data_IF_627072575102
#
_entry.id   IF_627072575102
#
_cell.length_a   1.000
_cell.length_b   1.000
_cell.length_c   1.000
_cell.angle_alpha   90.00
_cell.angle_beta   90.00
_cell.angle_gamma   90.00
#
_symmetry.space_group_name_H-M   'P 1'
#
loop_
_entity.id
_entity.type
_entity.pdbx_description
1 polymer ?
#
# COMPACT_ATOMS: atom_id res chain seq x y z
N UNK A 1 -3.77 -19.57 36.96
CA UNK A 1 -5.41 -20.11 36.86
C UNK A 1 -5.44 -19.43 35.70
N UNK A 2 -5.28 -20.00 34.44
CA UNK A 2 -5.78 -19.25 33.17
C UNK A 2 -7.34 -19.35 33.28
N UNK A 3 -8.23 -18.37 32.53
CA UNK A 3 -9.45 -18.17 32.41
C UNK A 3 -9.97 -19.34 31.54
N UNK A 4 -11.33 -20.14 31.70
CA UNK A 4 -12.09 -20.64 30.57
C UNK A 4 -12.30 -19.96 29.48
N UNK A 5 -12.32 -18.71 29.35
CA UNK A 5 -12.50 -18.00 28.07
C UNK A 5 -11.22 -17.93 27.17
N UNK A 6 -9.75 -17.79 27.67
CA UNK A 6 -8.76 -17.69 27.51
C UNK A 6 -8.62 -19.12 26.49
N UNK A 7 -9.29 -20.55 27.35
CA UNK A 7 -9.00 -21.71 26.63
C UNK A 7 -10.11 -21.83 25.58
N UNK A 8 -11.42 -21.06 25.42
CA UNK A 8 -12.52 -21.38 24.49
C UNK A 8 -11.87 -20.53 23.52
N UNK A 9 -10.99 -19.29 23.79
CA UNK A 9 -10.61 -18.64 22.30
C UNK A 9 -9.44 -19.48 21.71
N UNK A 10 -8.34 -19.80 22.42
CA UNK A 10 -7.68 -20.75 22.30
C UNK A 10 -7.68 -22.51 21.04
N UNK A 11 -8.91 -22.39 21.93
CA UNK A 11 -9.74 -23.56 21.48
C UNK A 11 -10.35 -23.68 20.13
N UNK A 12 -11.18 -22.32 20.45
CA UNK A 12 -11.47 -21.75 19.12
C UNK A 12 -11.12 -21.74 17.78
N UNK A 13 -9.34 -21.04 17.99
CA UNK A 13 -8.27 -20.64 17.12
C UNK A 13 -7.73 -22.21 16.56
N UNK A 14 -7.43 -23.17 17.48
CA UNK A 14 -6.74 -23.93 17.07
C UNK A 14 -8.00 -25.23 16.30
N UNK A 15 -9.64 -24.95 16.42
CA UNK A 15 -10.21 -25.73 14.98
C UNK A 15 -11.01 -24.74 14.43
N UNK A 16 -10.30 -23.84 13.96
CA UNK A 16 -10.72 -23.11 13.27
C UNK A 16 -9.65 -23.29 12.23
N UNK A 17 -8.25 -23.42 12.53
CA UNK A 17 -7.00 -23.37 12.76
C UNK A 17 -6.48 -25.14 11.76
N UNK A 18 -7.16 -25.90 12.27
CA UNK A 18 -7.00 -27.79 12.05
C UNK A 18 -7.75 -28.11 10.88
N UNK A 19 -7.67 -26.61 9.51
CA UNK A 19 -7.92 -27.04 8.15
C UNK A 19 -8.34 -26.02 7.53
N UNK A 20 -8.54 -24.72 7.72
CA UNK A 20 -8.52 -22.88 6.76
C UNK A 20 -7.37 -22.37 6.97
N UNK A 21 -6.92 -21.90 5.80
CA UNK A 21 -6.11 -21.83 5.61
C UNK A 21 -6.34 -19.91 5.98
N UNK A 22 -5.41 -19.56 7.25
CA UNK A 22 -5.04 -18.19 7.85
C UNK A 22 -4.03 -17.25 6.94
N UNK A 23 -4.46 -16.13 6.41
CA UNK A 23 -3.78 -14.77 5.58
C UNK A 23 -4.38 -13.41 6.61
N UNK A 24 -2.63 -13.54 7.44
CA UNK A 24 -2.18 -11.83 7.97
C UNK A 24 -2.04 -10.92 6.92
N UNK A 25 -3.30 -10.06 7.72
CA UNK A 25 -3.17 -8.20 6.91
C UNK A 25 -2.57 -7.84 7.98
N UNK A 26 -1.94 -6.59 7.77
CA UNK A 26 -1.57 -5.44 8.90
C UNK A 26 -2.69 -4.52 9.33
N UNK A 27 -3.83 -4.38 8.64
CA UNK A 27 -4.61 -3.79 9.20
C UNK A 27 -6.42 -4.26 9.42
N UNK A 28 -7.48 -3.19 10.15
CA UNK A 28 -9.07 -3.79 9.31
C UNK A 28 -8.91 -3.37 7.70
N UNK A 29 -8.25 -1.80 7.34
CA UNK A 29 -8.62 -1.63 6.27
C UNK A 29 -8.37 -2.36 5.29
N UNK A 30 -7.26 -3.03 5.60
CA UNK A 30 -6.49 -3.80 4.33
C UNK A 30 -7.08 -5.56 4.44
N UNK A 31 -7.89 -5.91 5.47
CA UNK A 31 -9.00 -7.23 5.15
C UNK A 31 -9.92 -6.83 4.82
N UNK A 32 -10.29 -5.45 5.26
CA UNK A 32 -11.88 -4.90 4.29
C UNK A 32 -11.49 -5.02 2.23
N UNK A 33 -10.49 -4.52 2.50
CA UNK A 33 -10.24 -4.64 1.10
C UNK A 33 -9.66 -5.55 0.62
N UNK A 34 -8.64 -6.33 0.72
CA UNK A 34 -8.18 -7.85 0.48
C UNK A 34 -9.88 -8.76 0.49
N UNK A 35 -9.54 -8.71 1.33
CA UNK A 35 -10.82 -10.10 2.07
C UNK A 35 -11.99 -10.36 1.61
N UNK A 36 -12.76 -8.44 1.74
CA UNK A 36 -14.05 -8.40 1.39
C UNK A 36 -14.38 -7.67 0.01
N UNK A 37 -13.35 -6.97 -0.61
CA UNK A 37 -13.89 -6.51 -1.65
C UNK A 37 -13.17 -7.37 -2.83
N UNK A 38 -11.61 -7.53 -2.66
CA UNK A 38 -11.20 -7.97 -3.83
C UNK A 38 -11.17 -9.34 -3.97
N UNK A 39 -11.03 -10.16 -3.00
CA UNK A 39 -11.04 -11.85 -2.88
C UNK A 39 -12.41 -12.35 -2.12
N UNK A 40 -12.90 -11.78 -1.96
CA UNK A 40 -14.52 -12.48 -1.52
C UNK A 40 -14.87 -13.88 -1.65
N UNK A 41 -14.66 -13.93 -2.77
CA UNK A 41 -14.45 -15.18 -3.64
C UNK A 41 -14.03 -16.35 -3.08
N UNK A 42 -13.49 -15.91 -2.23
CA UNK A 42 -12.11 -17.19 -1.56
C UNK A 42 -12.36 -16.90 0.32
N UNK A 43 -13.36 -16.21 0.23
CA UNK A 43 -13.65 -16.42 2.20
C UNK A 43 -14.08 -18.05 2.41
N UNK A 44 -14.32 -18.72 1.66
CA UNK A 44 -15.43 -20.37 2.43
C UNK A 44 -13.84 -20.89 2.28
N UNK A 45 -12.47 -20.51 1.93
CA UNK A 45 -11.43 -21.22 1.81
C UNK A 45 -9.88 -20.81 2.79
N UNK A 46 -10.02 -19.42 2.58
CA UNK A 46 -9.32 -18.28 3.28
C UNK A 46 -10.03 -17.49 4.17
N UNK A 47 -9.39 -17.47 5.33
CA UNK A 47 -9.70 -16.56 6.77
C UNK A 47 -8.76 -15.25 6.82
N UNK A 48 -9.06 -14.40 6.13
CA UNK A 48 -8.45 -13.23 6.41
C UNK A 48 -8.65 -12.19 7.82
N UNK A 49 -7.30 -12.34 8.09
CA UNK A 49 -7.17 -11.62 9.72
C UNK A 49 -5.89 -10.62 9.62
N UNK A 50 -6.45 -9.53 10.50
CA UNK A 50 -5.83 -8.48 10.73
C UNK A 50 -4.99 -8.74 11.86
N UNK A 51 -3.72 -8.25 12.44
CA UNK A 51 -2.55 -8.45 13.26
C UNK A 51 -2.87 -7.15 14.36
N UNK A 52 -3.37 -6.22 13.63
CA UNK A 52 -3.69 -4.69 14.46
C UNK A 52 -5.39 -5.41 14.80
N UNK A 53 -5.23 -5.60 16.10
CA UNK A 53 -6.67 -5.52 16.56
C UNK A 53 -7.39 -4.11 16.78
N UNK A 54 -8.60 -4.39 16.43
CA UNK A 54 -9.62 -3.00 16.25
C UNK A 54 -9.69 -2.35 17.49
N UNK A 55 -8.16 -2.25 18.30
CA UNK A 55 -8.05 -1.17 19.57
C UNK A 55 -6.93 -0.27 19.46
N UNK A 56 -6.30 -0.89 17.94
CA UNK A 56 -4.62 -0.25 18.16
C UNK A 56 -4.28 -0.38 16.67
N UNK A 57 -4.57 1.12 16.29
CA UNK A 57 -3.89 2.24 15.08
C UNK A 57 -2.75 2.14 15.27
N UNK A 58 -1.64 1.67 14.98
CA UNK A 58 -0.80 2.48 14.37
C UNK A 58 1.06 1.91 14.84
N UNK A 59 1.24 0.78 15.22
CA UNK A 59 2.70 0.53 15.58
C UNK A 59 3.03 -0.64 15.04
N UNK A 60 3.81 -0.99 13.87
CA UNK A 60 4.61 -2.19 13.54
C UNK A 60 3.77 -3.50 12.48
N UNK A 61 2.97 -3.17 11.82
CA UNK A 61 2.27 -3.80 11.28
C UNK A 61 2.58 -4.84 10.17
N UNK A 62 3.11 -4.74 9.53
CA UNK A 62 3.77 -5.53 8.71
C UNK A 62 5.01 -6.64 9.04
N UNK A 63 5.78 -6.14 10.44
CA UNK A 63 6.69 -6.41 11.27
C UNK A 63 5.93 -7.93 11.79
N UNK A 64 4.81 -7.44 12.28
CA UNK A 64 3.93 -8.31 13.15
C UNK A 64 3.22 -9.48 12.67
N UNK A 65 2.72 -8.87 11.06
CA UNK A 65 2.59 -10.03 10.52
C UNK A 65 3.57 -10.97 10.30
N UNK A 66 4.92 -10.68 9.53
CA UNK A 66 5.80 -11.76 9.15
C UNK A 66 5.81 -12.90 10.77
N UNK A 67 6.39 -12.02 12.12
CA UNK A 67 6.14 -12.65 13.14
C UNK A 67 5.15 -13.62 13.54
N UNK A 68 4.08 -13.48 13.13
CA UNK A 68 2.80 -13.88 13.59
C UNK A 68 2.87 -15.44 12.66
N UNK A 69 2.71 -15.05 11.00
CA UNK A 69 3.29 -16.13 10.29
C UNK A 69 4.68 -17.11 11.01
N UNK A 70 5.75 -16.73 11.50
CA UNK A 70 6.98 -17.75 11.47
C UNK A 70 6.18 -18.38 12.60
N UNK A 71 5.82 -17.81 13.44
CA UNK A 71 5.12 -18.84 15.26
C UNK A 71 4.14 -19.44 14.58
N UNK A 72 2.66 -19.34 14.24
CA UNK A 72 2.27 -20.26 13.43
C UNK A 72 2.47 -21.12 12.51
N UNK A 73 3.29 -21.09 11.49
CA UNK A 73 4.02 -22.14 10.81
C UNK A 73 4.82 -22.90 11.78
N UNK A 74 5.78 -22.48 12.94
CA UNK A 74 6.28 -23.17 13.50
C UNK A 74 5.20 -24.03 14.39
N UNK A 75 4.27 -23.59 14.73
CA UNK A 75 3.28 -24.36 15.69
C UNK A 75 2.62 -25.53 14.55
N UNK A 76 2.77 -25.91 12.94
CA UNK A 76 1.65 -26.74 12.26
C UNK A 76 0.65 -26.16 11.75
N UNK A 77 0.62 -24.60 11.44
CA UNK A 77 -0.75 -23.95 11.27
C UNK A 77 -0.46 -23.73 9.62
N UNK A 78 -1.18 -23.72 8.67
CA UNK A 78 -1.51 -23.48 7.39
C UNK A 78 -1.61 -22.12 7.58
N UNK A 79 -0.80 -20.86 7.72
CA UNK A 79 -0.39 -19.75 7.32
C UNK A 79 0.20 -18.97 6.99
N UNK A 80 -0.15 -18.26 5.85
CA UNK A 80 0.42 -16.90 5.05
C UNK A 80 0.35 -15.47 5.83
N UNK A 81 1.21 -14.71 4.86
CA UNK A 81 0.87 -13.03 5.44
C UNK A 81 0.87 -12.59 4.13
N UNK A 82 0.59 -11.42 3.71
CA UNK A 82 0.24 -10.25 2.73
C UNK A 82 1.16 -9.05 4.12
N UNK A 83 2.13 -8.38 3.04
CA UNK A 83 2.28 -7.00 3.66
C UNK A 83 2.66 -6.00 2.71
N UNK A 84 2.66 -4.77 3.15
CA UNK A 84 3.33 -3.85 2.35
C UNK A 84 4.89 -4.07 1.97
N UNK A 85 5.08 -2.93 0.66
CA UNK A 85 6.43 -3.00 0.34
C UNK A 85 7.31 -2.21 1.15
N UNK A 86 6.58 -1.24 2.16
CA UNK A 86 7.54 -0.41 3.08
C UNK A 86 8.20 -1.03 4.11
N UNK A 87 8.00 -2.58 3.95
CA UNK A 87 8.44 -3.53 5.20
C UNK A 87 10.33 -3.35 4.64
N UNK A 88 10.35 -3.10 3.67
CA UNK A 88 11.71 -3.22 2.95
C UNK A 88 12.61 -1.93 3.11
N UNK A 89 11.92 -0.74 2.90
CA UNK A 89 12.15 0.12 3.11
C UNK A 89 12.92 0.19 4.78
N UNK A 90 12.10 -0.49 6.22
CA UNK A 90 12.33 -0.65 7.29
C UNK A 90 13.65 -1.82 7.55
N UNK A 91 13.94 -2.30 6.44
CA UNK A 91 15.01 -3.92 6.71
C UNK A 91 16.49 -3.39 5.84
N UNK A 92 17.39 -3.27 6.99
CA UNK A 92 18.71 -3.14 6.18
C UNK A 92 19.03 -4.21 5.24
N UNK A 93 18.75 -5.01 5.45
CA UNK A 93 18.72 -5.81 4.16
C UNK A 93 18.36 -5.88 2.51
N UNK A 94 17.21 -5.12 2.77
CA UNK A 94 16.63 -5.29 1.64
C UNK A 94 16.19 -3.34 1.27
N UNK A 95 16.78 -2.73 1.55
CA UNK A 95 16.36 -1.43 1.56
C UNK A 95 17.52 -0.78 0.71
N UNK A 96 19.11 -0.99 0.53
CA UNK A 96 19.28 -0.84 -0.47
C UNK A 96 19.12 -2.07 -1.97
N UNK A 97 18.28 -2.74 -1.55
CA UNK A 97 18.40 -3.58 -2.85
C UNK A 97 16.92 -3.67 -3.56
N UNK A 98 16.26 -4.25 -2.88
CA UNK A 98 14.81 -4.46 -2.89
C UNK A 98 13.94 -4.11 -3.68
N UNK A 99 13.80 -2.64 -1.98
CA UNK A 99 12.88 -1.75 -2.31
C UNK A 99 12.73 -1.01 -3.53
N UNK A 100 14.08 -0.65 -4.29
CA UNK A 100 14.00 0.12 -5.41
C UNK A 100 13.89 -1.14 -6.66
N UNK A 101 13.76 -2.15 -6.65
CA UNK A 101 13.53 -3.01 -7.61
C UNK A 101 12.56 -2.68 -8.34
N UNK A 102 12.72 -2.41 -9.59
CA UNK A 102 11.46 -1.98 -10.83
C UNK A 102 10.84 -3.11 -11.67
N UNK A 103 11.96 -4.29 -11.63
CA UNK A 103 11.20 -5.41 -12.39
C UNK A 103 10.41 -5.78 -11.34
N UNK A 104 9.23 -6.55 -11.79
CA UNK A 104 8.34 -7.13 -10.53
C UNK A 104 8.47 -8.50 -10.59
N UNK A 105 9.50 -8.93 -12.02
CA UNK A 105 9.39 -10.45 -12.05
C UNK A 105 11.10 -10.51 -11.29
N UNK A 106 12.26 -9.82 -10.93
CA UNK A 106 13.18 -9.48 -10.21
C UNK A 106 12.50 -9.73 -8.41
N UNK A 107 11.74 -8.50 -8.38
CA UNK A 107 10.79 -8.61 -7.11
C UNK A 107 10.67 -10.01 -6.77
N UNK A 108 9.46 -9.98 -7.07
CA UNK A 108 8.86 -11.57 -7.03
C UNK A 108 9.52 -12.80 -6.78
N UNK A 109 10.60 -13.45 -7.40
CA UNK A 109 12.15 -13.64 -7.28
C UNK A 109 12.23 -13.54 -6.28
N UNK A 110 12.56 -12.25 -5.65
CA UNK A 110 13.70 -12.41 -4.57
C UNK A 110 13.00 -13.23 -3.29
N UNK A 111 11.88 -13.10 -3.16
CA UNK A 111 11.18 -13.80 -2.20
C UNK A 111 11.44 -13.59 -0.38
N UNK A 112 11.93 -12.07 -0.41
CA UNK A 112 12.43 -11.77 0.94
C UNK A 112 12.20 -11.89 2.44
N UNK A 113 11.03 -12.73 2.26
CA UNK A 113 10.38 -13.09 3.93
C UNK A 113 10.20 -14.66 3.54
N UNK A 114 10.32 -15.13 2.43
CA UNK A 114 9.95 -16.74 2.05
C UNK A 114 8.69 -17.04 1.78
N UNK A 115 8.30 -18.21 1.15
CA UNK A 115 6.92 -18.69 0.39
C UNK A 115 5.56 -18.01 1.08
N UNK A 116 5.90 -17.98 2.50
CA UNK A 116 4.44 -17.99 3.50
C UNK A 116 3.96 -16.30 3.67
N UNK A 117 5.05 -15.94 2.90
CA UNK A 117 4.83 -13.56 3.06
C UNK A 117 4.83 -13.51 1.45
N UNK A 118 3.50 -12.68 1.49
CA UNK A 118 3.98 -11.86 0.25
C UNK A 118 4.03 -10.66 -0.15
N UNK A 119 4.89 -9.94 -0.51
CA UNK A 119 5.02 -8.45 -0.59
C UNK A 119 4.24 -7.89 -1.52
N UNK A 120 3.30 -6.59 -1.34
CA UNK A 120 3.00 -5.96 -2.62
C UNK A 120 4.22 -5.15 -3.10
N UNK A 121 3.63 -5.01 -4.50
CA UNK A 121 4.43 -4.61 -5.77
C UNK A 121 4.54 -3.08 -5.32
N UNK A 122 3.63 -2.49 -4.62
CA UNK A 122 3.36 -1.13 -4.38
C UNK A 122 3.89 -1.18 -3.07
N UNK A 123 4.21 0.30 -2.59
CA UNK A 123 4.24 0.90 -1.48
C UNK A 123 3.47 0.44 -0.31
N UNK A 124 2.46 0.77 -0.50
CA UNK A 124 0.87 0.58 0.32
C UNK A 124 -0.12 0.02 -0.68
N UNK A 125 -1.49 -0.46 0.06
CA UNK A 125 -1.71 -1.35 -0.47
C UNK A 125 -2.88 -0.31 -1.18
N UNK A 126 -2.86 1.47 -0.61
CA UNK A 126 -3.78 2.35 -1.54
C UNK A 126 -3.15 2.97 -2.64
N UNK A 127 -2.06 2.15 -2.93
CA UNK A 127 -1.47 2.93 -4.11
C UNK A 127 -2.08 1.96 -5.33
N UNK A 128 -2.75 0.61 -4.76
CA UNK A 128 -3.43 0.05 -6.20
C UNK A 128 -4.89 0.49 -6.34
N UNK A 129 -5.69 1.44 -5.80
CA UNK A 129 -6.72 2.34 -5.75
C UNK A 129 -6.48 2.88 -6.41
N UNK A 130 -5.21 3.42 -6.77
CA UNK A 130 -5.01 5.22 -7.45
C UNK A 130 -5.16 4.74 -9.14
N UNK A 131 -5.72 3.54 -9.49
CA UNK A 131 -5.58 3.46 -11.02
C UNK A 131 -6.31 4.60 -11.75
N UNK A 132 -6.09 5.31 -12.76
CA UNK A 132 -6.94 6.44 -13.38
C UNK A 132 -7.83 5.45 -14.03
N UNK A 133 -8.48 4.41 -14.03
CA UNK A 133 -9.91 4.08 -14.35
C UNK A 133 -10.62 3.94 -13.51
N UNK A 134 -10.21 3.57 -12.12
CA UNK A 134 -11.07 3.41 -10.72
C UNK A 134 -10.92 4.34 -10.78
N UNK A 135 -10.05 5.62 -10.28
CA UNK A 135 -10.76 7.19 -9.80
C UNK A 135 -11.83 7.85 -10.85
N UNK A 136 -11.67 7.61 -12.05
CA UNK A 136 -12.64 7.89 -12.94
C UNK A 136 -13.98 7.42 -12.98
N UNK A 137 -13.97 6.29 -12.39
CA UNK A 137 -15.31 5.44 -12.10
C UNK A 137 -15.98 6.43 -10.61
N UNK A 138 -14.75 6.17 -10.07
CA UNK A 138 -15.70 6.83 -8.81
C UNK A 138 -15.78 8.49 -8.89
N UNK A 139 -14.93 9.39 -9.30
CA UNK A 139 -15.81 10.15 -10.01
C UNK A 139 -16.76 10.23 -10.43
N UNK A 140 -17.38 9.26 -11.75
CA UNK A 140 -18.65 9.13 -12.03
C UNK A 140 -19.90 8.70 -10.76
N UNK A 141 -19.71 8.45 -10.21
CA UNK A 141 -20.68 8.20 -9.28
C UNK A 141 -20.69 8.74 -8.40
N UNK A 142 -19.62 9.53 -8.10
CA UNK A 142 -20.27 10.81 -7.13
C UNK A 142 -20.49 12.19 -8.18
N UNK A 143 -20.36 12.66 -8.79
CA UNK A 143 -20.88 13.58 -9.67
C UNK A 143 -21.68 12.86 -10.84
N UNK A 144 -22.74 12.11 -10.36
CA UNK A 144 -23.55 11.41 -11.41
C UNK A 144 -24.52 12.52 -12.15
N UNK A 145 -24.50 13.98 -12.44
CA UNK A 145 -25.00 14.70 -12.94
C UNK A 145 -24.29 16.40 -13.53
N UNK A 146 -22.91 16.17 -13.41
CA UNK A 146 -21.80 16.95 -13.83
C UNK A 146 -21.27 16.73 -15.08
N UNK A 147 -21.10 17.24 -16.12
CA UNK A 147 -20.86 17.09 -17.90
C UNK A 147 -19.37 17.42 -17.46
N UNK A 148 -18.73 16.65 -18.74
CA UNK A 148 -18.22 15.34 -18.93
C UNK A 148 -17.27 14.80 -17.69
N UNK A 149 -16.87 13.52 -17.37
CA UNK A 149 -15.96 13.23 -16.71
C UNK A 149 -14.89 12.82 -17.05
N UNK A 150 -13.90 13.47 -16.35
CA UNK A 150 -12.25 13.27 -17.41
C UNK A 150 -12.09 11.91 -17.56
N UNK A 151 -11.69 11.50 -18.82
CA UNK A 151 -11.64 9.98 -19.15
C UNK A 151 -10.11 9.71 -18.36
N UNK A 152 -10.06 8.28 -18.09
CA UNK A 152 -8.98 7.68 -17.20
C UNK A 152 -7.29 8.76 -18.09
N UNK A 153 -7.52 8.63 -19.02
CA UNK A 153 -6.04 9.17 -19.83
C UNK A 153 -6.13 10.90 -19.48
N UNK A 154 -7.35 11.67 -19.44
CA UNK A 154 -6.60 12.54 -19.09
C UNK A 154 -6.75 13.22 -17.47
N UNK A 155 -7.62 11.80 -16.81
CA UNK A 155 -6.92 11.82 -14.98
C UNK A 155 -5.47 11.64 -15.09
N UNK A 156 -4.99 10.52 -16.11
CA UNK A 156 -3.45 10.41 -15.73
C UNK A 156 -2.52 11.30 -16.43
N UNK A 157 -2.75 12.05 -17.24
CA UNK A 157 -2.31 13.28 -17.54
C UNK A 157 -2.36 14.35 -16.51
N UNK A 158 -3.47 14.58 -15.73
CA UNK A 158 -3.53 15.84 -14.94
C UNK A 158 -2.72 15.30 -13.42
N UNK A 159 -2.56 13.80 -13.18
CA UNK A 159 -1.30 13.27 -12.22
C UNK A 159 -0.46 13.38 -12.87
N UNK A 160 0.26 13.28 -13.83
CA UNK A 160 1.40 13.29 -14.21
C UNK A 160 2.42 14.72 -14.19
N UNK A 161 1.08 15.96 -14.80
CA UNK A 161 1.17 17.51 -15.00
C UNK A 161 1.85 17.59 -13.27
N UNK A 162 1.38 16.86 -12.08
CA UNK A 162 1.40 17.04 -10.63
C UNK A 162 2.94 16.32 -9.77
N UNK A 163 3.33 15.58 -11.09
CA UNK A 163 4.02 14.29 -10.58
C UNK A 163 5.29 14.95 -9.37
N UNK A 164 5.96 15.70 -9.98
CA UNK A 164 6.85 16.42 -9.02
C UNK A 164 6.16 16.92 -7.37
N UNK A 165 5.21 17.13 -6.83
CA UNK A 165 4.69 17.18 -5.77
C UNK A 165 4.43 16.02 -5.44
N UNK A 166 3.99 14.98 -5.60
CA UNK A 166 3.95 13.26 -5.38
C UNK A 166 5.28 12.78 -5.21
N UNK A 167 6.06 12.80 -6.11
CA UNK A 167 7.56 12.46 -5.65
C UNK A 167 7.96 13.73 -4.68
N UNK A 168 8.04 14.79 -4.56
CA UNK A 168 8.31 15.17 -3.28
C UNK A 168 7.61 14.96 -1.65
N UNK A 169 6.43 14.75 -1.83
CA UNK A 169 5.72 14.15 -0.68
C UNK A 169 6.60 12.40 -0.34
N UNK A 170 6.76 11.67 -1.43
CA UNK A 170 7.17 10.28 -1.47
C UNK A 170 8.41 10.76 -0.56
N UNK A 171 9.45 11.46 -1.36
CA UNK A 171 10.81 11.54 -0.76
C UNK A 171 11.41 11.85 0.88
N UNK A 172 9.91 13.16 1.32
CA UNK A 172 9.51 12.91 2.94
C UNK A 172 9.79 11.60 3.71
N UNK A 173 8.90 10.78 2.97
CA UNK A 173 8.69 9.65 3.68
C UNK A 173 9.54 8.95 3.78
N UNK A 174 10.38 8.46 2.13
CA UNK A 174 11.52 7.82 2.22
C UNK A 174 13.02 8.29 3.04
N UNK A 175 13.18 9.06 2.94
CA UNK A 175 14.41 9.80 3.53
C UNK A 175 14.17 9.80 5.22
N UNK A 176 12.79 10.07 5.56
CA UNK A 176 12.72 10.09 7.06
C UNK A 176 12.73 8.89 7.18
N UNK A 177 12.52 7.81 6.73
CA UNK A 177 12.58 5.82 7.09
C UNK A 177 14.47 6.07 7.22
N UNK A 178 15.00 5.94 6.08
CA UNK A 178 16.76 6.19 5.96
C UNK A 178 17.40 7.17 6.64
N UNK A 179 16.78 8.18 7.15
CA UNK A 179 17.78 9.04 8.17
C UNK A 179 16.62 9.49 9.44
N UNK A 180 16.43 8.47 10.26
CA UNK A 180 15.52 8.93 11.26
C UNK A 180 16.08 10.04 12.27
N UNK A 181 15.15 11.28 12.54
CA UNK A 181 15.65 12.18 13.32
C UNK A 181 15.33 12.00 14.89
N UNK A 182 16.03 12.04 15.80
CA UNK A 182 15.63 11.25 17.27
C UNK A 182 14.22 12.07 18.00
N UNK A 183 13.53 13.17 17.51
CA UNK A 183 13.01 14.04 18.13
C UNK A 183 12.26 15.02 17.95
N UNK A 184 11.48 14.65 16.77
CA UNK A 184 10.54 15.20 16.00
C UNK A 184 9.06 14.34 15.77
N UNK A 185 7.61 14.25 16.97
CA UNK A 185 6.54 13.95 16.92
C UNK A 185 6.44 13.92 14.68
N UNK A 186 5.62 12.65 14.25
CA UNK A 186 5.14 12.97 12.94
C UNK A 186 3.75 14.45 13.12
N UNK A 187 3.84 14.95 13.87
CA UNK A 187 3.15 16.25 14.37
C UNK A 187 2.86 17.39 13.49
N UNK A 188 4.43 17.68 12.54
CA UNK A 188 4.31 18.88 11.61
C UNK A 188 3.76 18.36 10.35
N UNK A 189 3.44 17.36 9.92
CA UNK A 189 3.11 16.53 8.55
C UNK A 189 2.05 17.17 8.02
N UNK A 190 0.90 17.84 8.62
CA UNK A 190 -0.32 18.40 7.67
C UNK A 190 -0.22 20.05 7.10
N UNK A 191 1.28 20.36 7.60
CA UNK A 191 1.60 21.24 6.94
C UNK A 191 1.94 21.58 5.21
N UNK A 192 2.99 20.51 5.90
CA UNK A 192 3.61 19.78 4.03
C UNK A 192 3.01 19.51 2.96
N UNK A 193 1.87 18.92 3.88
CA UNK A 193 0.30 18.67 2.48
C UNK A 193 -0.32 20.20 1.67
N UNK A 194 -0.35 20.85 2.36
CA UNK A 194 -0.47 22.30 1.55
C UNK A 194 0.24 23.09 0.47
N UNK A 195 1.61 22.62 1.02
CA UNK A 195 2.57 23.04 0.23
C UNK A 195 2.72 22.47 -1.80
N UNK A 196 3.41 23.25 -2.58
CA UNK A 196 3.78 22.76 -3.96
C UNK A 196 4.93 23.26 -4.18
N UNK A 197 5.54 22.37 -5.28
CA UNK A 197 6.67 22.95 -5.84
C UNK A 197 7.92 23.21 -5.24
N UNK A 198 8.42 24.48 -5.60
CA UNK A 198 9.61 24.56 -4.71
C UNK A 198 9.86 24.73 -3.14
N UNK A 199 8.38 25.69 -2.58
CA UNK A 199 8.41 24.98 -1.47
C UNK A 199 8.21 24.07 -1.00
N UNK A 200 7.17 23.37 -1.63
CA UNK A 200 7.31 21.92 -0.83
C UNK A 200 8.80 21.21 -0.76
N UNK A 201 9.73 21.27 -2.03
CA UNK A 201 11.15 20.48 -2.46
C UNK A 201 11.76 20.98 -1.26
N UNK A 202 12.15 22.43 -1.41
CA UNK A 202 13.01 23.04 0.11
C UNK A 202 12.33 22.18 1.62
N UNK A 203 11.15 21.93 1.51
CA UNK A 203 10.74 21.97 3.27
C UNK A 203 11.34 20.12 3.47
N UNK A 204 11.26 19.89 2.32
CA UNK A 204 11.57 18.55 2.40
C UNK A 204 12.94 18.42 2.89
N UNK A 205 13.73 18.97 2.12
CA UNK A 205 15.05 18.99 2.20
C UNK A 205 15.45 19.30 3.67
N UNK A 206 14.65 20.28 4.19
CA UNK A 206 14.63 20.85 5.76
C UNK A 206 14.59 20.20 6.82
N UNK A 207 13.30 19.43 6.45
CA UNK A 207 12.76 18.15 7.62
C UNK A 207 13.65 17.12 8.11
N UNK A 208 14.12 16.98 6.33
CA UNK A 208 14.81 15.60 6.06
C UNK A 208 16.34 15.57 6.85
N UNK A 209 16.35 16.72 6.60
CA UNK A 209 17.87 16.93 6.95
C UNK A 209 18.99 16.59 5.88
N UNK A 210 18.56 16.37 5.11
CA UNK A 210 19.22 15.30 3.10
C UNK A 210 19.94 16.55 2.85
N UNK A 211 21.38 16.22 2.34
CA UNK A 211 22.34 16.91 1.72
C UNK A 211 21.28 16.92 -0.12
N UNK A 212 21.05 17.65 -0.92
CA UNK A 212 20.74 18.15 -1.88
C UNK A 212 21.19 17.17 -2.98
N UNK A 213 22.69 16.34 -2.97
CA UNK A 213 22.97 15.45 -3.89
C UNK A 213 22.00 13.64 -3.26
N UNK A 214 21.60 13.68 -1.81
CA UNK A 214 20.73 12.82 -1.39
C UNK A 214 19.32 12.90 -1.95
N UNK A 215 18.89 13.95 -2.13
CA UNK A 215 17.70 14.13 -2.41
C UNK A 215 17.59 13.91 -4.32
N UNK A 216 18.39 14.71 -4.85
CA UNK A 216 18.59 13.92 -6.23
C UNK A 216 18.58 13.04 -6.47
N UNK A 217 19.27 12.19 -5.89
CA UNK A 217 19.37 10.32 -5.47
C UNK A 217 18.05 9.62 -5.60
N UNK A 218 17.74 9.99 -4.14
CA UNK A 218 15.85 9.41 -4.16
C UNK A 218 15.23 9.78 -5.03
N UNK A 219 15.27 10.84 -5.84
CA UNK A 219 14.48 11.87 -6.87
C UNK A 219 14.34 11.01 -8.09
N UNK A 220 15.82 10.66 -8.80
CA UNK A 220 15.87 9.53 -9.74
C UNK A 220 15.80 8.51 -9.16
N UNK A 221 15.77 7.44 -7.85
CA UNK A 221 15.37 6.32 -7.89
C UNK A 221 14.12 6.13 -8.11
N UNK A 222 12.74 6.88 -7.31
CA UNK A 222 11.78 7.20 -7.75
C UNK A 222 11.45 7.36 -8.96
N UNK A 223 11.89 7.96 -9.78
CA UNK A 223 11.39 8.35 -11.13
C UNK A 223 12.03 7.29 -12.28
N UNK A 224 12.54 6.47 -11.61
CA UNK A 224 13.29 4.76 -12.55
C UNK A 224 11.77 4.29 -12.70
N UNK A 225 10.76 4.54 -11.34
CA UNK A 225 9.98 3.53 -11.29
C UNK A 225 8.65 3.78 -12.63
N UNK A 226 9.37 4.83 -13.02
CA UNK A 226 8.30 5.10 -14.51
C UNK A 226 8.73 4.34 -15.78
N UNK A 227 9.90 3.56 -15.88
CA UNK A 227 10.54 3.04 -16.83
C UNK A 227 10.06 3.43 -18.06
N UNK A 228 10.81 5.15 -18.10
CA UNK A 228 11.00 5.76 -19.03
C UNK A 228 9.44 6.19 -20.17
N UNK A 229 7.95 5.66 -19.45
CA UNK A 229 7.07 5.66 -20.16
C UNK A 229 6.61 7.07 -20.36
N UNK A 230 5.97 6.97 -22.09
CA UNK A 230 5.33 8.32 -22.17
C UNK A 230 4.06 8.26 -22.40
N UNK A 231 3.60 7.40 -22.24
CA UNK A 231 1.90 7.21 -22.17
C UNK A 231 1.60 7.55 -20.81
N UNK A 232 0.82 8.57 -20.77
CA UNK A 232 0.21 8.42 -19.05
C UNK A 232 -0.39 8.03 -18.37
N UNK A 233 -1.24 6.71 -18.87
CA UNK A 233 -1.80 5.81 -17.99
C UNK A 233 -0.55 5.25 -17.44
N UNK A 234 0.34 4.56 -18.51
CA UNK A 234 1.36 3.69 -18.22
C UNK A 234 2.48 4.07 -17.46
N UNK A 235 2.68 5.62 -17.55
CA UNK A 235 3.63 6.50 -16.49
C UNK A 235 3.16 6.35 -15.29
N UNK A 236 1.97 6.57 -15.21
CA UNK A 236 1.62 6.69 -13.87
C UNK A 236 1.28 5.60 -13.45
N UNK A 237 0.27 4.26 -13.57
CA UNK A 237 0.45 3.16 -12.90
C UNK A 237 1.98 2.91 -12.63
N UNK A 238 2.62 2.85 -13.64
CA UNK A 238 4.15 2.45 -12.89
C UNK A 238 5.14 3.54 -11.96
N UNK A 239 4.75 4.52 -12.65
CA UNK A 239 5.57 5.58 -10.94
C UNK A 239 4.45 5.63 -9.77
N UNK A 240 3.43 5.34 -9.59
CA UNK A 240 2.37 5.20 -8.67
C UNK A 240 2.70 4.03 -7.95
N UNK A 241 3.83 3.22 -8.24
CA UNK A 241 4.15 2.07 -7.43
C UNK A 241 4.70 2.05 -6.28
N UNK A 242 5.67 3.46 -5.99
CA UNK A 242 6.51 4.09 -5.46
C UNK A 242 6.63 4.58 -4.51
N UNK A 243 5.39 5.47 -4.66
CA UNK A 243 4.92 7.03 -4.07
C UNK A 243 4.06 6.50 -2.76
N UNK A 244 4.23 7.29 -1.49
CA UNK A 244 3.88 7.59 -0.70
C UNK A 244 1.95 7.40 -0.90
N UNK A 245 1.46 6.14 -0.97
CA UNK A 245 0.25 6.19 -1.19
C UNK A 245 -0.92 7.33 -0.09
N UNK A 246 -0.59 7.03 0.83
CA UNK A 246 -1.46 7.53 2.12
C UNK A 246 -1.79 9.16 1.54
N UNK A 247 0.25 9.86 1.52
CA UNK A 247 0.12 11.05 1.20
C UNK A 247 -0.62 11.58 -0.10
N UNK A 248 -0.35 10.85 -1.38
CA UNK A 248 -0.39 11.41 -2.82
C UNK A 248 -2.17 11.39 -2.73
N UNK A 249 -2.45 10.28 -1.94
CA UNK A 249 -4.53 10.16 -2.06
C UNK A 249 -5.02 11.33 -1.35
N UNK A 250 -4.14 12.59 -0.69
CA UNK A 250 -4.85 13.57 -0.17
C UNK A 250 -4.78 14.97 -0.95
N UNK A 251 -3.45 14.59 -1.60
CA UNK A 251 -3.35 15.68 -2.96
C UNK A 251 -4.22 15.17 -4.39
N UNK A 252 -4.32 13.97 -4.37
CA UNK A 252 -5.48 13.69 -5.83
C UNK A 252 -7.01 14.27 -5.42
N UNK A 253 -7.11 13.57 -3.38
CA UNK A 253 -8.36 14.17 -3.07
C UNK A 253 -8.66 16.23 -3.47
N UNK A 254 -7.67 16.79 -3.48
CA UNK A 254 -7.57 17.88 -4.10
C UNK A 254 -7.78 18.30 -4.98
N UNK A 255 -7.16 17.63 -6.30
CA UNK A 255 -7.08 17.88 -7.60
C UNK A 255 -8.00 17.06 -8.47
N UNK A 256 -8.50 15.99 -8.23
CA UNK A 256 -9.52 15.85 -8.73
C UNK A 256 -10.89 15.98 -7.79
N UNK A 257 -11.04 16.01 -7.07
CA UNK A 257 -12.31 15.93 -6.14
C UNK A 257 -13.03 17.12 -5.63
N UNK A 258 -12.22 18.37 -5.31
CA UNK A 258 -11.86 19.55 -4.85
C UNK A 258 -12.27 19.25 -3.50
N UNK A 259 -11.99 18.75 -2.62
CA UNK A 259 -11.81 18.20 -1.67
C UNK A 259 -13.42 17.82 -0.76
N UNK A 260 -14.28 17.50 -1.56
CA UNK A 260 -15.79 17.12 -1.23
C UNK A 260 -16.07 15.40 -1.02
N UNK A 261 -15.08 14.53 -0.77
CA UNK A 261 -14.80 14.13 -0.01
C UNK A 261 -13.43 13.16 0.02
N UNK A 262 -12.99 12.55 1.14
CA UNK A 262 -11.79 12.10 0.92
C UNK A 262 -11.75 10.57 0.56
N UNK A 263 -10.66 10.45 0.21
CA UNK A 263 -10.41 9.13 -0.88
C UNK A 263 -10.17 7.91 0.31
N UNK A 264 -9.93 8.19 1.79
CA UNK A 264 -10.10 7.27 2.61
C UNK A 264 -11.88 6.53 2.49
N UNK A 265 -13.04 7.78 2.95
CA UNK A 265 -14.21 7.14 3.10
C UNK A 265 -14.44 6.18 2.03
N UNK A 266 -13.45 6.30 0.74
CA UNK A 266 -14.27 5.89 -0.81
C UNK A 266 -13.18 4.59 -1.06
N UNK A 267 -12.36 3.90 -0.50
CA UNK A 267 -11.92 3.12 -0.20
C UNK A 267 -12.28 1.66 -0.61
N UNK A 268 -13.44 1.61 -0.11
CA UNK A 268 -14.27 0.50 -0.18
C UNK A 268 -14.73 0.47 -2.00
N UNK A 269 -15.08 1.67 -2.02
CA UNK A 269 -15.74 1.71 -3.79
C UNK A 269 -14.63 1.91 -4.63
N UNK A 270 -13.82 2.19 -4.37
CA UNK A 270 -12.04 2.02 -5.12
C UNK A 270 -11.68 0.63 -5.67
N UNK A 271 -11.97 -0.08 -4.44
CA UNK A 271 -11.07 -1.66 -4.19
C UNK A 271 -12.39 -2.21 -5.54
N UNK A 272 -13.81 -1.77 -5.52
CA UNK A 272 -14.95 -2.30 -5.87
C UNK A 272 -14.73 -2.12 -7.42
N UNK A 273 -14.19 -1.15 -7.89
CA UNK A 273 -13.70 -0.68 -9.26
C UNK A 273 -12.34 -1.01 -9.97
N UNK A 274 -11.41 -1.21 -9.41
CA UNK A 274 -10.21 -2.08 -9.08
C UNK A 274 -10.64 -3.49 -9.86
N UNK A 275 -11.57 -3.90 -8.87
CA UNK A 275 -11.75 -5.64 -9.37
C UNK A 275 -13.18 -5.48 -10.52
N UNK A 276 -14.19 -4.61 -10.80
CA UNK A 276 -14.39 -4.77 -12.11
C UNK A 276 -14.04 -4.14 -12.82
N UNK A 277 -12.80 -3.44 -12.81
CA UNK A 277 -12.31 -3.69 -14.22
C UNK A 277 -10.70 -4.35 -14.58
N UNK A 278 -10.56 -5.50 -13.18
CA UNK A 278 -10.05 -6.69 -13.86
C UNK A 278 -8.33 -5.72 -13.24
N UNK A 279 -8.14 -4.80 -12.30
CA UNK A 279 -6.57 -4.45 -12.07
C UNK A 279 -6.05 -4.52 -10.79
N UNK A 280 -6.61 -5.86 -9.88
CA UNK A 280 -6.32 -6.41 -8.98
C UNK A 280 -5.29 -6.76 -9.16
N UNK A 281 -3.49 -6.78 -8.64
CA UNK A 281 -2.50 -7.57 -8.98
C UNK A 281 -2.50 -8.82 -9.31
N UNK A 282 -2.05 -9.25 -10.40
CA UNK A 282 -2.08 -10.57 -10.68
C UNK A 282 -1.08 -11.27 -10.14
N UNK A 283 -0.35 -11.23 -9.56
CA UNK A 283 0.49 -11.74 -9.21
C UNK A 283 0.02 -12.50 -7.16
N UNK A 284 -0.30 -11.26 -7.23
CA UNK A 284 -1.06 -11.82 -5.35
C UNK A 284 -2.34 -12.17 -5.63
N UNK A 285 -2.80 -12.36 -6.96
CA UNK A 285 -4.44 -13.13 -7.71
C UNK A 285 -3.80 -14.91 -7.59
N UNK A 286 -2.33 -14.46 -8.38
CA UNK A 286 -2.16 -15.87 -8.58
C UNK A 286 -1.50 -17.06 -7.54
N UNK A 287 -1.18 -15.80 -6.32
CA UNK A 287 -0.14 -16.42 -5.25
C UNK A 287 -1.66 -16.75 -4.03
N UNK A 288 -2.73 -15.76 -4.12
CA UNK A 288 -3.62 -16.50 -3.24
C UNK A 288 -5.15 -17.24 -3.73
N UNK A 289 -4.25 -17.96 -5.34
CA UNK A 289 -5.55 -18.99 -5.91
C UNK A 289 -4.87 -20.13 -5.27
N UNK A 290 -3.40 -20.18 -5.66
CA UNK A 290 -2.72 -21.27 -5.53
C UNK A 290 -2.41 -21.65 -4.26
N UNK A 291 -2.49 -20.88 -3.13
CA UNK A 291 -2.56 -21.04 -1.57
C UNK A 291 -4.09 -21.68 -1.31
N UNK A 292 -4.85 -21.10 -1.84
CA UNK A 292 -6.37 -21.81 -1.53
C UNK A 292 -6.69 -23.03 -2.44
N UNK A 293 -5.89 -23.28 -2.95
CA UNK A 293 -6.16 -24.93 -3.93
C UNK A 293 -5.33 -26.38 -3.48
N UNK A 294 -4.30 -25.41 -2.34
CA UNK A 294 -3.65 -26.54 -1.73
C UNK A 294 -4.46 -27.59 -0.57
#
# INVERSE_FOLDING_TARGET
>A
MGSFKDLGKAVAERYQGMGAITVYVESSDDRYLIGTKWFSNLKDRINFVSVSGDEKRGEGGCKLVIERVKENCGQGLTTYGIVDRDVLLCDSQFQNLLWWEVDDTVFAAANPYGETIFVLHRWELENYLLHPNALEQLHKDKFRNVPPSRSPREIAELLIENEKDFIAVTLFSSLHETNPIPSKKQADLRHSQTLTGHNLRENVKKETRCTSEQLSDHETKILQFAEDKHDALERWDRLSRLLDGKRVCHRIESLLFDKKFTIEDEMGMLASNIVNQGLVDRDLTTWLNKIAGK
#
